data_IF_219461525822
#
_entry.id   IF_219461525822
#
_cell.length_a   1.000
_cell.length_b   1.000
_cell.length_c   1.000
_cell.angle_alpha   90.00
_cell.angle_beta   90.00
_cell.angle_gamma   90.00
#
_symmetry.space_group_name_H-M   'P 1'
#
loop_
_entity.id
_entity.type
_entity.pdbx_description
1 polymer ?
#
# COMPACT_ATOMS: atom_id res chain seq x y z
N UNK A 1 -10.97 10.95 -10.68
CA UNK A 1 -12.16 12.11 -9.95
C UNK A 1 -12.04 11.82 -8.49
N UNK A 2 -12.27 13.61 -8.10
CA UNK A 2 -12.16 13.18 -6.74
C UNK A 2 -13.46 12.94 -6.09
N UNK A 3 -13.61 13.16 -4.42
CA UNK A 3 -14.72 13.32 -4.04
C UNK A 3 -15.42 14.58 -4.22
N UNK A 4 -15.19 15.34 -4.51
CA UNK A 4 -16.16 16.29 -5.20
C UNK A 4 -16.68 16.76 -6.45
N UNK A 5 -15.65 15.44 -7.58
CA UNK A 5 -16.89 14.96 -8.79
C UNK A 5 -17.69 13.72 -8.16
N UNK A 6 -17.07 13.00 -7.26
CA UNK A 6 -18.17 12.25 -7.40
C UNK A 6 -19.52 12.85 -6.67
N UNK A 7 -19.61 13.66 -5.74
CA UNK A 7 -20.54 14.44 -5.08
C UNK A 7 -21.59 15.14 -5.41
N UNK A 8 -20.66 15.84 -6.76
CA UNK A 8 -21.96 16.16 -8.02
C UNK A 8 -22.06 15.11 -9.00
N UNK A 9 -22.01 14.04 -9.05
CA UNK A 9 -22.86 12.78 -9.95
C UNK A 9 -23.77 12.08 -8.59
N UNK A 10 -23.59 12.13 -7.68
CA UNK A 10 -25.01 11.60 -6.76
C UNK A 10 -26.01 12.91 -6.46
N UNK A 11 -25.49 13.94 -6.37
CA UNK A 11 -26.50 15.07 -6.53
C UNK A 11 -27.33 15.50 -8.43
N UNK A 12 -26.72 14.97 -9.10
CA UNK A 12 -27.19 14.84 -10.53
C UNK A 12 -27.83 13.43 -10.69
N UNK A 13 -28.13 12.23 -10.01
CA UNK A 13 -28.69 11.35 -9.61
C UNK A 13 -29.74 12.05 -9.40
N UNK A 14 -29.38 12.64 -7.87
CA UNK A 14 -30.69 12.54 -6.75
C UNK A 14 -31.73 13.41 -7.61
N UNK A 15 -31.28 15.09 -8.86
CA UNK A 15 -32.39 15.70 -9.00
C UNK A 15 -32.78 14.45 -9.91
N UNK A 16 -32.40 13.98 -10.87
CA UNK A 16 -32.78 13.14 -11.67
C UNK A 16 -34.14 12.27 -11.24
N UNK A 17 -33.85 11.67 -9.80
CA UNK A 17 -34.87 11.43 -9.35
C UNK A 17 -36.14 12.16 -8.40
N UNK A 18 -35.57 13.07 -8.58
CA UNK A 18 -36.74 14.13 -7.92
C UNK A 18 -37.47 14.57 -9.11
N UNK A 19 -37.32 14.33 -10.56
CA UNK A 19 -37.72 14.76 -11.70
C UNK A 19 -39.08 13.27 -11.81
N UNK A 20 -38.49 12.35 -11.70
CA UNK A 20 -39.31 11.07 -11.41
C UNK A 20 -40.72 11.45 -10.48
N UNK A 21 -39.84 11.61 -9.43
CA UNK A 21 -40.84 11.62 -8.01
C UNK A 21 -42.62 12.73 -8.54
N UNK A 22 -42.05 14.08 -8.86
CA UNK A 22 -42.85 14.52 -8.84
C UNK A 22 -43.60 14.51 -10.80
N UNK A 23 -43.44 13.60 -11.07
CA UNK A 23 -43.72 13.03 -12.30
C UNK A 23 -43.51 14.28 -13.52
N UNK A 24 -42.01 14.85 -13.76
CA UNK A 24 -42.09 15.91 -14.62
C UNK A 24 -41.17 15.13 -15.85
N UNK A 25 -41.93 14.26 -16.63
CA UNK A 25 -40.95 13.39 -17.43
C UNK A 25 -41.67 13.73 -18.50
N UNK A 26 -41.35 13.27 -19.68
CA UNK A 26 -42.36 13.95 -20.82
C UNK A 26 -43.37 13.29 -21.46
N UNK A 27 -43.42 12.00 -20.80
CA UNK A 27 -44.12 10.63 -20.83
C UNK A 27 -45.51 11.03 -19.79
N UNK A 28 -45.37 11.85 -19.00
CA UNK A 28 -46.82 12.08 -18.27
C UNK A 28 -47.28 13.51 -18.25
N UNK A 29 -45.92 14.47 -18.42
CA UNK A 29 -46.59 15.88 -18.66
C UNK A 29 -45.32 16.40 -19.91
N UNK A 30 -46.05 16.49 -21.07
CA UNK A 30 -45.37 17.02 -22.16
C UNK A 30 -45.46 18.64 -22.22
N UNK A 31 -43.99 18.97 -22.75
CA UNK A 31 -43.39 20.09 -22.99
C UNK A 31 -42.10 19.93 -23.63
N UNK A 32 -41.74 21.05 -23.60
CA UNK A 32 -40.41 21.47 -24.32
C UNK A 32 -39.79 21.27 -23.21
N UNK A 33 -38.01 20.78 -23.03
CA UNK A 33 -37.48 20.70 -22.42
C UNK A 33 -37.20 19.97 -20.87
N UNK A 34 -38.77 18.86 -21.19
CA UNK A 34 -38.88 18.22 -20.41
C UNK A 34 -38.61 16.55 -20.59
N UNK A 35 -37.23 15.99 -19.96
CA UNK A 35 -36.76 14.77 -20.12
C UNK A 35 -37.85 13.80 -20.29
N UNK A 36 -37.37 12.67 -21.05
CA UNK A 36 -38.31 11.18 -21.26
C UNK A 36 -37.92 10.36 -20.08
N UNK A 37 -38.48 9.56 -20.14
CA UNK A 37 -37.84 8.78 -18.59
C UNK A 37 -36.71 7.74 -19.12
N UNK A 38 -36.54 7.50 -20.51
CA UNK A 38 -35.37 6.98 -21.09
C UNK A 38 -34.10 7.68 -20.69
N UNK A 39 -34.23 9.17 -21.25
CA UNK A 39 -33.07 10.00 -21.04
C UNK A 39 -32.54 10.08 -19.88
N UNK A 40 -33.41 10.13 -18.29
CA UNK A 40 -33.07 10.26 -16.77
C UNK A 40 -32.36 8.87 -16.89
N UNK A 41 -32.94 7.66 -17.08
CA UNK A 41 -32.36 6.47 -16.92
C UNK A 41 -31.22 5.88 -17.57
N UNK A 42 -30.25 7.01 -19.02
CA UNK A 42 -29.04 6.18 -19.61
C UNK A 42 -28.19 7.48 -18.29
N UNK A 43 -29.01 9.11 -18.02
CA UNK A 43 -27.66 9.81 -17.65
C UNK A 43 -27.58 8.98 -15.75
N UNK A 44 -28.85 8.50 -14.98
CA UNK A 44 -28.34 8.05 -14.07
C UNK A 44 -27.74 6.78 -14.18
N UNK A 45 -27.41 5.85 -15.10
CA UNK A 45 -26.72 5.08 -15.26
C UNK A 45 -24.95 5.43 -15.95
N UNK A 46 -24.86 6.66 -16.49
CA UNK A 46 -23.68 7.24 -16.69
C UNK A 46 -22.91 7.74 -15.45
N UNK A 47 -24.09 8.62 -14.80
CA UNK A 47 -23.41 9.05 -12.96
C UNK A 47 -23.11 7.93 -12.36
N UNK A 48 -23.92 7.14 -12.58
CA UNK A 48 -23.39 5.86 -11.72
C UNK A 48 -22.29 5.09 -11.91
N UNK A 49 -22.02 4.68 -12.83
CA UNK A 49 -20.58 4.15 -13.59
C UNK A 49 -19.60 5.44 -13.24
N UNK A 50 -19.98 6.49 -13.28
CA UNK A 50 -18.47 7.48 -12.92
C UNK A 50 -18.48 7.63 -11.54
N UNK A 51 -19.97 7.44 -10.85
CA UNK A 51 -19.39 6.94 -9.56
C UNK A 51 -18.75 5.73 -8.58
N UNK A 52 -19.03 4.56 -9.26
CA UNK A 52 -18.22 3.11 -9.18
C UNK A 52 -16.72 3.53 -9.57
N UNK A 53 -16.49 3.59 -10.67
CA UNK A 53 -14.54 4.01 -10.98
C UNK A 53 -14.44 5.03 -10.28
N UNK A 54 -14.92 6.14 -9.62
CA UNK A 54 -14.24 6.77 -9.27
C UNK A 54 -13.66 6.81 -7.58
N UNK A 55 -14.70 5.97 -7.50
CA UNK A 55 -14.94 5.08 -5.86
C UNK A 55 -13.52 3.94 -6.18
N UNK A 56 -13.32 3.63 -6.85
CA UNK A 56 -12.38 2.40 -7.49
C UNK A 56 -10.64 3.10 -7.75
N UNK A 57 -10.96 4.10 -7.77
CA UNK A 57 -9.59 4.63 -8.02
C UNK A 57 -9.11 5.51 -6.68
N UNK A 58 -10.28 6.02 -6.12
CA UNK A 58 -10.33 6.22 -4.62
C UNK A 58 -9.44 5.29 -3.65
N UNK A 59 -9.78 3.90 -3.71
CA UNK A 59 -9.39 3.02 -2.83
C UNK A 59 -8.19 2.62 -3.44
N UNK A 60 -8.00 2.62 -4.96
CA UNK A 60 -6.41 2.12 -5.15
C UNK A 60 -5.50 3.30 -4.94
N UNK A 61 -5.78 4.61 -4.93
CA UNK A 61 -5.15 5.88 -4.25
C UNK A 61 -4.93 5.48 -2.60
N UNK A 62 -5.44 5.03 -2.10
CA UNK A 62 -5.86 4.82 -0.63
C UNK A 62 -4.83 3.87 -0.54
N UNK A 63 -5.09 2.50 -0.74
CA UNK A 63 -4.07 1.45 -0.65
C UNK A 63 -2.73 1.87 -1.17
N UNK A 64 -2.23 2.01 -1.79
CA UNK A 64 -0.97 2.76 -2.38
C UNK A 64 -0.30 3.26 -1.25
N UNK A 65 -0.72 4.95 -0.86
CA UNK A 65 -0.81 5.56 0.27
C UNK A 65 -0.42 4.73 1.59
N UNK A 66 -1.06 4.21 1.91
CA UNK A 66 -1.17 3.02 3.11
C UNK A 66 0.16 2.24 2.92
N UNK A 67 0.23 1.82 1.95
CA UNK A 67 1.58 0.55 1.34
C UNK A 67 2.69 1.56 1.59
N UNK A 68 2.95 2.62 0.86
CA UNK A 68 3.99 3.43 0.89
C UNK A 68 4.15 3.90 2.31
N UNK A 69 3.26 4.32 3.63
CA UNK A 69 3.62 4.77 5.05
C UNK A 69 4.54 3.84 5.45
N UNK A 70 3.47 2.39 5.12
CA UNK A 70 4.26 1.03 6.04
C UNK A 70 6.09 0.72 5.71
N UNK A 71 6.01 0.93 3.85
CA UNK A 71 6.92 0.46 3.68
C UNK A 71 8.05 1.84 4.33
N UNK A 72 7.70 3.33 4.31
CA UNK A 72 8.76 4.03 5.08
C UNK A 72 9.41 3.77 6.28
N UNK A 73 7.94 3.57 6.82
CA UNK A 73 7.98 3.15 8.50
C UNK A 73 9.38 1.84 8.38
N UNK A 74 8.84 1.13 8.26
CA UNK A 74 9.72 -0.39 8.12
C UNK A 74 10.68 -0.04 7.44
N UNK A 75 11.32 0.67 6.51
CA UNK A 75 12.98 1.02 5.93
C UNK A 75 13.69 1.87 7.35
N UNK A 76 12.69 2.49 7.63
CA UNK A 76 13.16 3.40 9.22
C UNK A 76 13.59 2.76 10.20
N UNK A 77 12.92 1.73 10.29
CA UNK A 77 12.80 0.41 11.68
C UNK A 77 14.03 -0.31 11.18
N UNK A 78 14.13 -0.90 9.82
CA UNK A 78 15.49 -1.94 9.03
C UNK A 78 16.96 -0.88 9.29
N UNK A 79 16.75 0.57 8.93
CA UNK A 79 17.75 1.28 9.08
C UNK A 79 18.29 1.26 10.22
N UNK A 80 17.59 1.59 11.48
CA UNK A 80 18.04 1.75 13.02
C UNK A 80 18.63 0.18 13.42
N UNK A 81 17.69 -1.16 13.03
CA UNK A 81 18.34 -1.96 13.61
C UNK A 81 19.88 -2.61 13.20
N UNK A 82 19.73 -2.39 11.68
CA UNK A 82 20.90 -2.89 10.35
C UNK A 82 22.12 -1.75 11.43
N UNK A 83 21.85 -0.85 11.55
CA UNK A 83 22.95 0.51 12.20
C UNK A 83 23.47 -0.40 14.00
N UNK A 84 22.49 -0.68 14.49
CA UNK A 84 22.84 -1.83 15.99
C UNK A 84 23.73 -2.92 15.58
N UNK A 85 22.83 -3.93 14.55
CA UNK A 85 23.71 -4.88 14.39
C UNK A 85 25.10 -4.74 13.63
N UNK A 86 25.44 -3.91 12.58
CA UNK A 86 26.71 -3.44 12.18
C UNK A 86 27.61 -3.36 13.49
N UNK A 87 27.42 -2.36 14.72
CA UNK A 87 28.25 -1.97 15.80
C UNK A 87 28.23 -3.66 16.27
N UNK A 88 27.69 -4.51 16.94
CA UNK A 88 27.90 -5.69 17.16
C UNK A 88 28.57 -6.65 16.31
N UNK A 89 28.35 -6.51 15.31
CA UNK A 89 28.98 -7.66 14.51
C UNK A 89 30.43 -7.33 14.60
N UNK A 90 30.74 -6.01 14.35
CA UNK A 90 32.31 -5.69 14.30
C UNK A 90 32.98 -5.86 15.71
N UNK A 91 32.08 -6.08 17.25
CA UNK A 91 32.56 -6.53 18.40
C UNK A 91 32.42 -7.70 18.28
N UNK A 92 31.95 -8.41 17.84
CA UNK A 92 31.49 -10.06 18.30
C UNK A 92 31.34 -10.73 16.96
N UNK A 93 31.60 -10.83 15.42
CA UNK A 93 31.03 -11.41 14.60
C UNK A 93 30.35 -12.52 14.76
N UNK A 94 30.97 -13.83 15.69
CA UNK A 94 30.15 -14.61 16.00
C UNK A 94 30.01 -15.19 16.52
N UNK A 95 29.01 -14.32 17.67
CA UNK A 95 28.06 -14.63 18.40
C UNK A 95 26.81 -14.48 17.64
N UNK A 96 26.21 -15.71 18.45
CA UNK A 96 24.45 -15.72 18.28
C UNK A 96 23.79 -14.71 18.46
N UNK A 97 22.54 -14.70 17.58
CA UNK A 97 21.53 -13.55 17.48
C UNK A 97 21.04 -14.51 18.73
N UNK A 98 19.93 -13.78 19.51
CA UNK A 98 18.80 -14.71 20.86
C UNK A 98 17.95 -14.66 20.38
N UNK A 99 16.76 -15.06 20.24
CA UNK A 99 15.51 -15.47 19.97
C UNK A 99 14.27 -14.31 20.01
N UNK A 100 14.44 -13.53 21.12
CA UNK A 100 14.48 -11.92 20.81
C UNK A 100 14.38 -11.38 19.48
N UNK A 101 15.64 -11.32 19.70
CA UNK A 101 16.07 -10.86 18.59
C UNK A 101 16.17 -10.65 17.04
N UNK A 102 15.93 -12.16 17.29
CA UNK A 102 15.64 -12.52 15.73
C UNK A 102 14.12 -12.42 15.30
N UNK A 103 13.08 -12.68 16.27
CA UNK A 103 11.43 -12.25 16.19
C UNK A 103 11.43 -10.98 15.62
N UNK A 104 12.36 -9.73 16.66
CA UNK A 104 12.19 -8.35 16.11
C UNK A 104 12.54 -7.84 15.06
N UNK A 105 13.30 -8.59 14.58
CA UNK A 105 14.20 -8.93 13.01
C UNK A 105 13.22 -9.11 12.27
N UNK A 106 12.81 -9.93 12.26
CA UNK A 106 11.57 -10.45 11.03
C UNK A 106 10.48 -10.22 11.13
N UNK A 107 9.95 -9.24 12.31
CA UNK A 107 8.36 -9.09 12.49
C UNK A 107 9.09 -7.60 11.25
N UNK A 108 10.05 -6.90 11.43
CA UNK A 108 10.78 -5.73 10.50
C UNK A 108 10.78 -6.35 8.96
N UNK A 109 11.45 -7.79 8.63
CA UNK A 109 11.68 -8.13 7.37
C UNK A 109 10.91 -8.71 6.79
N UNK A 110 9.90 -9.76 7.58
CA UNK A 110 8.88 -10.40 6.83
C UNK A 110 7.81 -8.98 6.44
N UNK A 111 7.34 -8.46 6.98
CA UNK A 111 6.77 -7.10 5.99
C UNK A 111 7.11 -6.63 4.85
N UNK A 112 8.57 -6.30 4.67
CA UNK A 112 8.99 -5.34 3.73
C UNK A 112 9.68 -6.40 2.81
N UNK A 113 9.28 -7.41 2.79
CA UNK A 113 9.41 -9.11 1.96
C UNK A 113 8.47 -9.15 0.82
N UNK A 114 7.40 -8.89 1.86
CA UNK A 114 5.75 -9.26 1.55
C UNK A 114 5.56 -7.59 0.41
N UNK A 115 5.70 -6.81 0.92
CA UNK A 115 5.50 -5.61 0.28
C UNK A 115 6.47 -5.33 -1.43
N UNK A 116 7.58 -6.31 -1.10
CA UNK A 116 8.66 -6.17 -2.60
C UNK A 116 8.26 -7.59 -2.84
N UNK A 117 7.15 -7.94 -2.82
CA UNK A 117 7.20 -9.67 -3.30
C UNK A 117 7.13 -9.98 -4.90
N UNK A 118 6.77 -9.00 -5.52
CA UNK A 118 6.86 -8.73 -7.11
C UNK A 118 8.29 -8.41 -7.65
N UNK A 119 9.01 -7.81 -6.86
CA UNK A 119 10.40 -7.38 -7.36
C UNK A 119 11.24 -9.12 -7.90
N UNK A 120 12.04 -8.44 -8.67
CA UNK A 120 13.05 -10.10 -8.65
C UNK A 120 14.08 -10.07 -7.38
N UNK A 121 14.34 -9.07 -6.57
CA UNK A 121 15.13 -8.90 -5.75
C UNK A 121 14.49 -10.30 -4.38
N UNK A 122 13.03 -9.89 -4.15
CA UNK A 122 12.66 -11.15 -3.33
C UNK A 122 12.97 -12.26 -2.84
N UNK A 123 13.42 -13.26 -4.52
CA UNK A 123 13.53 -14.37 -4.40
C UNK A 123 15.16 -14.38 -2.92
N UNK A 124 16.15 -13.28 -3.39
CA UNK A 124 17.08 -13.30 -2.10
C UNK A 124 17.06 -12.37 -1.16
N UNK A 125 16.03 -12.69 -0.76
CA UNK A 125 15.54 -11.77 0.77
C UNK A 125 15.62 -12.60 2.18
N UNK A 126 16.46 -13.13 2.38
CA UNK A 126 16.62 -14.34 3.25
C UNK A 126 15.70 -13.96 4.86
N UNK A 127 14.93 -14.23 5.65
CA UNK A 127 14.93 -14.48 7.05
C UNK A 127 15.47 -14.75 7.88
N UNK A 128 15.99 -14.57 8.96
CA UNK A 128 16.76 -15.51 10.18
C UNK A 128 15.86 -16.41 10.56
N UNK A 129 16.60 -17.40 11.17
CA UNK A 129 16.13 -18.87 11.00
C UNK A 129 16.27 -18.88 12.62
N UNK A 130 14.48 -18.49 12.78
CA UNK A 130 14.45 -18.63 14.09
C UNK A 130 14.52 -20.32 14.98
N UNK A 131 15.18 -20.11 16.30
CA UNK A 131 15.30 -21.34 17.03
C UNK A 131 14.02 -22.16 17.11
N UNK A 132 14.84 -23.45 17.24
CA UNK A 132 13.70 -24.83 17.32
C UNK A 132 12.89 -24.23 18.52
N UNK A 133 11.76 -24.52 18.57
CA UNK A 133 10.84 -24.12 20.32
C UNK A 133 10.78 -25.48 20.69
N UNK A 134 11.33 -27.22 19.90
CA UNK A 134 11.66 -27.99 20.20
C UNK A 134 12.85 -28.50 21.23
N UNK A 135 13.62 -27.37 20.55
CA UNK A 135 15.45 -28.02 20.46
C UNK A 135 15.40 -26.98 22.01
N UNK A 136 16.53 -28.33 22.79
CA UNK A 136 16.99 -28.12 23.95
C UNK A 136 17.75 -26.32 23.89
N UNK A 137 18.06 -25.77 23.14
CA UNK A 137 19.19 -24.48 23.05
C UNK A 137 18.31 -23.55 22.70
N UNK A 138 18.39 -22.54 23.55
CA UNK A 138 17.71 -21.17 23.28
C UNK A 138 18.40 -20.20 21.70
N UNK A 139 19.19 -20.41 21.32
CA UNK A 139 20.00 -19.83 20.40
C UNK A 139 19.93 -20.13 18.73
N UNK A 140 19.26 -19.32 18.09
CA UNK A 140 19.27 -19.29 16.75
C UNK A 140 20.74 -19.41 16.24
N UNK A 141 20.79 -20.05 14.93
CA UNK A 141 21.93 -20.20 13.70
C UNK A 141 22.76 -19.26 13.23
N UNK A 142 22.02 -18.09 13.60
CA UNK A 142 22.34 -16.37 13.00
C UNK A 142 23.56 -15.77 13.85
N UNK A 143 24.46 -15.58 13.71
CA UNK A 143 25.59 -14.83 13.77
C UNK A 143 25.36 -13.28 13.91
N UNK A 144 26.02 -12.51 14.56
CA UNK A 144 26.06 -10.96 14.08
C UNK A 144 26.21 -10.42 12.68
N UNK A 145 27.52 -11.51 12.13
CA UNK A 145 28.16 -10.74 10.85
C UNK A 145 27.05 -11.66 9.77
N UNK A 146 26.69 -12.98 9.98
CA UNK A 146 25.18 -13.08 9.13
C UNK A 146 24.17 -12.59 8.94
N UNK A 147 23.52 -11.68 10.40
CA UNK A 147 22.93 -10.50 10.26
C UNK A 147 23.06 -9.39 9.61
N UNK A 148 24.02 -9.06 10.03
CA UNK A 148 24.76 -7.53 9.56
C UNK A 148 24.38 -8.06 7.86
N UNK A 149 25.25 -8.91 6.84
CA UNK A 149 24.73 -9.47 5.45
C UNK A 149 23.46 -9.29 5.13
N UNK A 150 22.59 -9.97 5.79
CA UNK A 150 20.94 -10.06 5.53
C UNK A 150 20.43 -8.62 5.44
N UNK A 151 20.47 -7.81 7.05
CA UNK A 151 20.06 -6.49 6.36
C UNK A 151 20.31 -5.90 5.63
N UNK A 152 21.94 -5.63 5.50
CA UNK A 152 22.39 -5.22 4.35
C UNK A 152 21.97 -5.20 2.50
N UNK A 153 21.34 -6.86 2.74
CA UNK A 153 20.58 -6.92 1.30
C UNK A 153 19.56 -6.38 1.52
N UNK A 154 18.23 -6.23 2.39
CA UNK A 154 17.74 -5.71 2.60
C UNK A 154 17.32 -4.42 2.61
N UNK A 155 18.12 -3.22 2.75
CA UNK A 155 18.59 -2.21 2.67
C UNK A 155 18.63 -1.86 1.31
N UNK A 156 19.50 -2.57 0.60
CA UNK A 156 19.98 -2.40 -0.61
C UNK A 156 18.96 -2.67 -1.53
N UNK A 157 17.60 -3.64 -1.31
CA UNK A 157 16.40 -3.79 -2.02
C UNK A 157 15.40 -2.64 -2.24
N UNK A 158 15.61 -2.54 -0.24
CA UNK A 158 14.65 -0.73 -0.26
C UNK A 158 15.11 0.19 -1.12
N UNK A 159 16.31 0.65 -1.23
CA UNK A 159 16.93 1.31 -2.20
C UNK A 159 16.60 1.18 -3.45
N UNK A 160 16.48 0.42 -4.02
CA UNK A 160 15.99 0.07 -5.19
C UNK A 160 14.67 0.32 -5.55
N UNK A 161 13.81 -0.62 -4.50
CA UNK A 161 11.97 -0.41 -4.20
C UNK A 161 11.68 1.37 -4.39
N UNK A 162 12.03 1.81 -3.72
CA UNK A 162 11.88 3.48 -3.54
C UNK A 162 12.19 4.21 -4.91
N UNK A 163 13.69 3.63 -5.40
CA UNK A 163 14.10 4.54 -6.48
C UNK A 163 13.13 4.15 -7.69
N UNK A 164 12.10 3.22 -7.86
CA UNK A 164 11.59 2.81 -8.65
C UNK A 164 9.91 3.03 -8.56
N UNK A 165 9.42 2.81 -7.22
CA UNK A 165 7.96 3.39 -7.22
C UNK A 165 7.54 4.81 -6.53
N UNK A 166 9.00 5.37 -5.95
CA UNK A 166 8.87 6.98 -5.30
C UNK A 166 9.40 7.99 -6.28
N UNK A 167 10.31 7.80 -7.25
CA UNK A 167 10.37 8.83 -7.95
C UNK A 167 10.23 9.37 -8.84
N UNK A 168 8.79 9.22 -8.90
CA UNK A 168 8.05 10.10 -9.81
C UNK A 168 7.17 11.16 -8.52
N UNK A 169 7.03 11.16 -7.83
CA UNK A 169 6.74 12.01 -6.60
C UNK A 169 7.54 13.36 -6.70
N UNK A 170 8.84 13.05 -6.73
CA UNK A 170 9.96 14.27 -6.58
C UNK A 170 10.17 14.95 -7.75
N UNK A 171 9.61 14.54 -8.81
CA UNK A 171 9.70 15.69 -9.98
C UNK A 171 8.35 16.53 -10.41
N UNK A 172 7.20 16.02 -9.54
CA UNK A 172 5.76 16.57 -9.94
C UNK A 172 5.85 17.51 -8.44
N UNK A 173 6.38 17.57 -7.67
CA UNK A 173 6.54 18.91 -6.90
C UNK A 173 7.02 19.56 -6.97
N UNK A 174 8.00 19.85 -7.85
CA UNK A 174 8.64 21.55 -8.44
C UNK A 174 8.59 21.60 -9.49
N UNK A 175 7.25 21.64 -10.08
CA UNK A 175 6.44 22.17 -11.06
C UNK A 175 5.42 22.34 -10.27
#
# INVERSE_FOLDING_TARGET
MDKVEIDKKIKNIENDLELLENGRIYELTKGAGIPKCSTLANRMKDDLRAIVNGFGLLLEEETISIDREQFDMLTGQLKGISDEVAILSKKQPDALVNTFKVGLINGVLSPLKEIMREEPSAEFLDLLVEPDPEGKSDKSRNTYSDTALILSQFLAACERYRKKYYAIDDYLNVL
#
